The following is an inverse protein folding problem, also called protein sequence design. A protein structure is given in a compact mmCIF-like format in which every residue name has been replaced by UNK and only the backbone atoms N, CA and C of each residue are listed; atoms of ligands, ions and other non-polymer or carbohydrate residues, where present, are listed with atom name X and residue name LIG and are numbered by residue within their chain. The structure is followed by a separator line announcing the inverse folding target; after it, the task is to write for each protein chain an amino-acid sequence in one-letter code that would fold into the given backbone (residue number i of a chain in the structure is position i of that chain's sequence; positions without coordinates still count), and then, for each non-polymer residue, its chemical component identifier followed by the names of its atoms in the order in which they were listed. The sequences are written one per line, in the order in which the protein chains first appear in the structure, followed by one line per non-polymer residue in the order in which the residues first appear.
data_IF_679823614733
#
_entry.id   IF_679823614733
#
_cell.length_a   1.000
_cell.length_b   1.000
_cell.length_c   1.000
_cell.angle_alpha   90.00
_cell.angle_beta   90.00
_cell.angle_gamma   90.00
#
_symmetry.space_group_name_H-M   'P 1'
#
loop_
_entity.id
_entity.type
_entity.pdbx_description
1 polymer ?
#
# COMPACT_ATOMS: atom_id res chain seq x y z
N UNK A 1 28.70 -3.25 -21.14
CA UNK A 1 28.51 -2.97 -20.79
C UNK A 1 27.97 -2.20 -20.29
N UNK A 2 28.04 -2.18 -20.19
CA UNK A 2 27.06 -1.59 -19.64
C UNK A 2 26.93 -1.12 -19.17
N UNK A 3 26.40 -1.82 -19.00
CA UNK A 3 26.25 -1.28 -18.24
C UNK A 3 24.89 -1.19 -17.60
N UNK A 4 25.35 -1.28 -17.70
CA UNK A 4 24.60 -1.03 -17.33
C UNK A 4 24.49 -1.21 -16.57
N UNK A 5 24.08 -1.49 -15.86
CA UNK A 5 23.67 -1.40 -15.51
C UNK A 5 22.82 -1.00 -14.15
N UNK A 6 22.96 -1.04 -14.00
CA UNK A 6 22.70 -0.76 -13.51
C UNK A 6 22.05 -0.19 -13.38
N UNK A 7 22.47 -0.26 -13.00
CA UNK A 7 21.11 1.22 -13.96
C UNK A 7 20.08 0.38 -13.23
N UNK A 8 19.99 -0.13 -12.48
CA UNK A 8 18.79 -0.72 -11.88
C UNK A 8 18.26 -0.06 -10.64
N UNK A 9 17.36 0.94 -10.81
CA UNK A 9 16.64 1.84 -9.59
C UNK A 9 15.79 0.60 -8.74
N UNK A 10 16.30 0.02 -8.18
CA UNK A 10 15.26 -0.10 -7.50
C UNK A 10 15.04 0.24 -6.32
N UNK A 11 13.67 0.93 -6.38
CA UNK A 11 13.02 1.98 -5.39
C UNK A 11 12.08 0.87 -4.15
N UNK A 12 12.38 1.54 -3.20
CA UNK A 12 11.08 0.69 -2.28
C UNK A 12 10.27 2.03 -1.70
N UNK A 13 9.19 1.06 -1.60
CA UNK A 13 7.75 2.60 -1.11
C UNK A 13 6.91 1.79 0.49
N UNK A 14 6.94 2.21 1.24
CA UNK A 14 5.61 2.04 1.90
C UNK A 14 4.19 2.58 2.16
N UNK A 15 3.74 1.33 1.91
CA UNK A 15 1.89 1.84 1.05
C UNK A 15 1.14 1.35 2.28
N UNK A 16 0.16 2.53 2.74
CA UNK A 16 -0.77 2.04 3.44
C UNK A 16 -2.24 1.26 3.51
N UNK A 17 -2.79 0.19 3.20
CA UNK A 17 -3.81 -0.37 2.81
C UNK A 17 -5.18 -0.43 3.85
N UNK A 18 -5.35 -0.31 3.53
CA UNK A 18 -7.16 -0.15 3.75
C UNK A 18 -7.82 -1.44 3.27
N UNK A 19 -8.23 -2.25 4.47
CA UNK A 19 -8.34 -3.93 3.68
C UNK A 19 -10.27 -3.96 4.35
N UNK A 20 -11.25 -3.92 4.05
CA UNK A 20 -12.15 -3.83 4.23
C UNK A 20 -12.99 -5.77 3.53
N UNK A 21 -13.33 -6.53 4.64
CA UNK A 21 -13.78 -7.94 4.21
C UNK A 21 -15.30 -7.58 4.21
N UNK A 22 -16.25 -8.11 4.00
CA UNK A 22 -17.53 -8.16 3.99
C UNK A 22 -17.57 -9.74 3.86
N UNK A 23 -19.20 -10.58 4.51
CA UNK A 23 -19.60 -11.48 4.27
C UNK A 23 -21.06 -11.51 4.39
N UNK A 24 -21.59 -11.55 3.81
CA UNK A 24 -23.22 -11.40 3.68
C UNK A 24 -23.93 -12.22 2.93
N UNK A 25 -24.74 -13.50 3.65
CA UNK A 25 -25.21 -13.82 3.05
C UNK A 25 -24.23 -15.36 2.19
N UNK A 26 -23.50 -15.70 2.98
CA UNK A 26 -22.75 -16.97 2.41
C UNK A 26 -21.61 -16.69 1.58
N UNK A 27 -22.03 -14.94 1.20
CA UNK A 27 -20.79 -14.75 0.47
C UNK A 27 -19.73 -14.05 0.92
N UNK A 28 -18.67 -13.51 0.41
CA UNK A 28 -17.61 -13.25 0.77
C UNK A 28 -16.80 -12.45 0.06
N UNK A 29 -16.68 -10.80 0.52
CA UNK A 29 -15.72 -9.79 -0.59
C UNK A 29 -15.10 -9.33 0.31
N UNK A 30 -13.62 -8.97 -0.42
CA UNK A 30 -12.46 -8.08 0.15
C UNK A 30 -12.38 -6.91 -0.72
N UNK A 31 -12.20 -5.67 -0.18
CA UNK A 31 -11.55 -4.91 -0.99
C UNK A 31 -10.17 -4.15 -0.24
N UNK A 32 -9.31 -3.79 -1.07
CA UNK A 32 -8.26 -3.33 -0.53
C UNK A 32 -8.07 -1.96 -1.50
N UNK A 33 -7.79 -1.05 -0.92
CA UNK A 33 -7.60 0.48 -1.14
C UNK A 33 -5.79 0.68 -0.31
N UNK A 34 -5.76 1.30 -1.40
CA UNK A 34 -4.33 2.60 -1.27
C UNK A 34 -5.11 3.53 -0.37
N UNK A 35 -4.36 4.07 0.89
CA UNK A 35 -4.67 5.79 1.29
C UNK A 35 -3.81 5.79 1.77
N UNK A 36 -2.61 5.42 1.88
CA UNK A 36 -1.42 6.42 1.30
C UNK A 36 -0.04 5.81 0.73
N UNK A 37 1.37 6.37 0.75
CA UNK A 37 2.65 5.79 0.21
C UNK A 37 3.81 6.55 0.14
N UNK A 38 4.43 6.57 1.11
CA UNK A 38 5.73 6.86 1.68
C UNK A 38 6.84 6.12 1.36
N UNK A 39 7.74 6.94 1.67
CA UNK A 39 9.43 6.40 0.92
C UNK A 39 9.76 6.05 2.50
N UNK A 40 9.47 5.85 3.66
CA UNK A 40 10.44 5.22 4.48
C UNK A 40 8.71 4.96 5.62
N UNK A 41 8.88 3.89 6.39
CA UNK A 41 8.35 3.15 7.04
C UNK A 41 7.57 4.22 8.48
N UNK A 42 8.77 5.00 8.94
CA UNK A 42 7.94 5.88 10.55
C UNK A 42 7.23 6.21 9.56
N UNK A 43 7.05 7.13 8.42
CA UNK A 43 5.67 8.01 7.80
C UNK A 43 4.29 6.92 7.77
N UNK A 44 4.68 5.71 7.04
CA UNK A 44 3.44 4.69 6.84
C UNK A 44 2.95 4.69 8.63
N UNK A 45 3.93 3.83 9.32
CA UNK A 45 3.14 3.80 10.58
C UNK A 45 3.06 4.82 11.10
N UNK A 46 2.95 6.22 10.78
CA UNK A 46 2.33 7.27 11.52
C UNK A 46 1.07 7.47 10.73
N UNK A 47 1.15 6.99 9.37
CA UNK A 47 -0.44 7.01 8.63
C UNK A 47 -1.20 6.19 9.07
N UNK A 48 -1.04 4.76 9.69
CA UNK A 48 -1.34 3.58 10.10
C UNK A 48 -1.80 4.10 11.38
N UNK A 49 -1.03 4.06 12.36
CA UNK A 49 -1.28 4.76 13.43
C UNK A 49 -2.73 5.71 13.59
N UNK A 50 -2.66 6.86 12.79
CA UNK A 50 -3.76 7.55 13.07
C UNK A 50 -4.58 7.10 12.15
N UNK A 51 -5.07 6.09 11.05
CA UNK A 51 -6.45 5.62 10.83
C UNK A 51 -6.85 4.18 11.84
N UNK A 52 -5.56 4.07 12.72
CA UNK A 52 -6.39 2.92 13.84
C UNK A 52 -7.08 3.89 14.64
N UNK A 53 -6.90 4.81 14.63
CA UNK A 53 -7.22 5.30 15.87
C UNK A 53 -8.26 6.24 15.68
N UNK A 54 -8.59 6.65 14.36
CA UNK A 54 -9.75 7.16 13.61
C UNK A 54 -11.19 5.71 13.87
N UNK A 55 -10.72 4.36 13.31
CA UNK A 55 -11.76 3.48 13.68
C UNK A 55 -11.82 3.30 15.51
N UNK A 56 -10.75 2.99 16.14
CA UNK A 56 -11.06 3.04 17.74
C UNK A 56 -12.00 4.32 17.83
N UNK A 57 -12.61 5.74 17.55
CA UNK A 57 -13.10 6.55 17.25
C UNK A 57 -14.10 6.55 17.22
N UNK A 58 -14.29 5.66 15.68
CA UNK A 58 -15.84 5.31 15.64
C UNK A 58 -15.70 4.21 14.02
N UNK A 59 -15.73 3.19 15.02
CA UNK A 59 -15.67 1.53 14.39
C UNK A 59 -16.89 1.36 13.36
N UNK A 60 -16.12 0.79 12.41
CA UNK A 60 -16.72 0.75 10.92
C UNK A 60 -17.00 -0.52 10.81
N UNK A 61 -16.63 -2.07 11.88
CA UNK A 61 -16.78 -3.26 12.37
C UNK A 61 -18.34 -3.65 12.32
N UNK A 62 -18.91 -4.07 11.47
CA UNK A 62 -20.08 -4.89 12.03
C UNK A 62 -19.87 -6.65 11.86
N UNK A 63 -21.08 -7.38 12.28
CA UNK A 63 -20.71 -8.57 12.19
C UNK A 63 -20.22 -9.42 10.59
N UNK A 64 -20.91 -8.04 9.67
CA UNK A 64 -20.74 -8.69 8.57
C UNK A 64 -19.87 -8.09 7.48
N UNK A 65 -18.77 -7.00 8.51
CA UNK A 65 -18.12 -6.00 7.79
C UNK A 65 -16.97 -5.97 8.97
N UNK A 66 -15.73 -5.80 8.51
CA UNK A 66 -14.83 -5.38 9.09
C UNK A 66 -13.57 -4.53 8.11
N UNK A 67 -12.90 -3.75 9.13
CA UNK A 67 -12.12 -2.67 8.06
C UNK A 67 -11.25 -3.12 9.08
N UNK A 68 -9.74 -2.88 8.23
CA UNK A 68 -8.32 -3.07 9.33
C UNK A 68 -7.68 -1.99 8.16
N UNK A 69 -5.94 -1.53 8.72
CA UNK A 69 -5.09 -1.05 7.83
C UNK A 69 -3.64 -2.00 8.19
N UNK A 70 -2.98 -1.87 7.29
CA UNK A 70 -1.68 -2.29 7.26
C UNK A 70 -0.69 -1.62 6.28
N UNK A 71 0.43 -1.96 6.58
CA UNK A 71 1.36 -1.46 6.27
C UNK A 71 1.86 -2.76 4.99
N UNK A 72 2.73 -2.29 3.79
CA UNK A 72 2.82 -3.19 3.32
C UNK A 72 4.59 -2.35 2.32
N UNK A 73 5.54 -3.42 2.60
CA UNK A 73 6.49 -2.45 1.71
C UNK A 73 6.70 -3.45 0.30
N UNK A 74 6.71 -2.67 -0.71
CA UNK A 74 6.79 -3.12 -2.00
C UNK A 74 8.18 -2.33 -2.91
N UNK A 75 8.91 -3.24 -3.53
CA UNK A 75 9.56 -2.93 -4.14
C UNK A 75 9.59 -2.75 -5.87
N UNK A 76 10.11 -1.87 -6.43
CA UNK A 76 9.65 -1.93 -7.91
C UNK A 76 10.92 -1.22 -8.73
N UNK A 77 11.12 -1.17 -10.13
CA UNK A 77 12.50 -0.83 -10.96
C UNK A 77 11.81 -0.44 -11.65
N UNK A 78 12.99 1.12 -11.77
CA UNK A 78 12.46 2.38 -12.40
C UNK A 78 13.06 1.81 -13.65
N UNK A 79 13.04 1.92 -14.75
CA UNK A 79 13.26 1.85 -16.31
C UNK A 79 13.44 3.30 -16.25
N UNK A 80 14.57 3.67 -16.65
CA UNK A 80 14.80 4.57 -17.01
C UNK A 80 15.08 4.48 -18.36
N UNK A 81 14.28 4.82 -19.34
CA UNK A 81 14.61 4.47 -20.64
C UNK A 81 14.95 5.56 -21.65
N UNK A 82 14.86 5.30 -21.21
CA UNK A 82 15.18 5.81 -22.15
C UNK A 82 15.15 6.11 -22.71
N UNK A 83 14.91 5.90 -22.33
CA UNK A 83 14.21 6.60 -23.24
C UNK A 83 14.85 6.68 -24.05
N UNK A 84 14.43 6.81 -24.32
CA UNK A 84 14.73 6.56 -24.65
C UNK A 84 14.90 7.70 -25.05
N UNK A 85 15.32 7.25 -25.76
CA UNK A 85 15.01 7.91 -26.15
C UNK A 85 14.85 8.51 -27.04
N UNK A 86 14.88 8.16 -26.81
CA UNK A 86 14.66 8.20 -27.62
C UNK A 86 14.58 8.87 -28.39
N UNK A 87 14.63 8.72 -28.09
CA UNK A 87 14.21 9.31 -28.89
C UNK A 87 14.45 9.42 -29.34
#
# INVERSE_FOLDING_TARGET
MKGEYFMDNVHVKFIVLKIEEQTISDSYKATVDVVGSFNNLEDANKCKTAKDTLLEISPKDYDWCKTQYKVQQIFFKSFVQADKKTA
#
